data_IF_478605728695
#
_entry.id   IF_478605728695
#
_cell.length_a   1.000
_cell.length_b   1.000
_cell.length_c   1.000
_cell.angle_alpha   90.00
_cell.angle_beta   90.00
_cell.angle_gamma   90.00
#
_symmetry.space_group_name_H-M   'P 1'
#
loop_
_entity.id
_entity.type
_entity.pdbx_description
1 polymer ?
#
# COMPACT_ATOMS: atom_id res chain seq x y z
N UNK A 1 -37.08 24.57 -0.67
CA UNK A 1 -35.45 24.09 -0.45
C UNK A 1 -34.86 23.15 -1.20
N UNK A 2 -35.74 21.66 -1.56
CA UNK A 2 -35.34 20.71 -2.30
C UNK A 2 -34.54 21.49 -3.27
N UNK A 3 -35.15 22.15 -4.42
CA UNK A 3 -34.74 22.78 -5.76
C UNK A 3 -33.41 23.06 -5.75
N UNK A 4 -32.68 23.89 -4.64
CA UNK A 4 -31.72 24.51 -4.67
C UNK A 4 -30.52 23.26 -4.48
N UNK A 5 -30.64 22.23 -3.39
CA UNK A 5 -29.80 21.37 -2.56
C UNK A 5 -29.74 20.76 -4.07
N UNK A 6 -30.88 20.24 -4.39
CA UNK A 6 -30.84 19.21 -5.78
C UNK A 6 -30.34 19.72 -7.01
N UNK A 7 -30.02 21.19 -7.05
CA UNK A 7 -29.24 21.48 -8.29
C UNK A 7 -27.85 21.77 -7.99
N UNK A 8 -27.31 21.95 -6.62
CA UNK A 8 -26.09 22.18 -6.00
C UNK A 8 -25.68 20.45 -6.31
N UNK A 9 -26.32 19.76 -5.31
CA UNK A 9 -25.71 18.12 -5.68
C UNK A 9 -25.33 17.78 -7.21
N UNK A 10 -26.45 18.12 -8.13
CA UNK A 10 -26.14 17.49 -9.74
C UNK A 10 -24.81 18.16 -9.91
N UNK A 11 -24.68 19.76 -9.86
CA UNK A 11 -23.56 20.49 -10.07
C UNK A 11 -21.91 19.67 -9.46
N UNK A 12 -22.33 19.44 -8.44
CA UNK A 12 -21.12 18.29 -7.80
C UNK A 12 -20.97 17.06 -8.68
N UNK A 13 -22.05 16.23 -8.96
CA UNK A 13 -22.10 15.31 -9.49
C UNK A 13 -21.55 15.09 -10.98
N UNK A 14 -22.02 16.29 -11.21
CA UNK A 14 -21.25 16.80 -12.98
C UNK A 14 -19.92 17.23 -12.77
N UNK A 15 -19.92 17.59 -11.49
CA UNK A 15 -17.57 18.04 -11.33
C UNK A 15 -17.12 16.43 -10.95
N UNK A 16 -17.57 15.92 -10.38
CA UNK A 16 -16.85 14.33 -9.98
C UNK A 16 -16.84 13.76 -10.72
N UNK A 17 -17.50 13.55 -12.29
CA UNK A 17 -17.27 13.22 -13.62
C UNK A 17 -16.61 13.60 -14.39
N UNK A 18 -16.23 15.10 -14.35
CA UNK A 18 -15.48 15.48 -15.33
C UNK A 18 -13.97 16.29 -15.05
N UNK A 19 -13.72 15.95 -13.60
CA UNK A 19 -12.54 16.62 -12.97
C UNK A 19 -11.53 15.18 -12.10
N UNK A 20 -10.61 15.26 -12.69
CA UNK A 20 -9.50 14.45 -12.06
C UNK A 20 -8.96 14.60 -10.35
N UNK A 21 -9.20 15.10 -9.57
CA UNK A 21 -8.63 15.64 -8.47
C UNK A 21 -9.95 16.43 -7.62
N UNK A 22 -10.26 16.17 -5.76
CA UNK A 22 -11.21 16.52 -5.15
C UNK A 22 -10.49 16.91 -4.07
N UNK A 23 -11.06 17.96 -3.44
CA UNK A 23 -10.25 18.32 -1.82
C UNK A 23 -11.56 19.46 -1.37
N UNK A 24 -11.45 19.16 0.02
CA UNK A 24 -12.45 19.75 1.13
C UNK A 24 -11.36 20.73 1.59
N UNK A 25 -12.06 21.94 1.18
CA UNK A 25 -11.18 23.17 1.68
C UNK A 25 -12.12 23.94 3.04
N UNK A 26 -11.14 24.62 3.77
CA UNK A 26 -11.76 25.00 5.70
C UNK A 26 -13.12 26.05 5.01
N UNK A 27 -13.96 26.10 5.69
CA UNK A 27 -14.72 27.18 5.38
C UNK A 27 -13.80 28.47 6.03
N UNK A 28 -14.53 29.57 5.20
CA UNK A 28 -14.49 30.70 5.27
C UNK A 28 -15.73 31.76 6.22
N UNK A 29 -15.74 32.15 7.23
CA UNK A 29 -16.82 33.36 7.05
C UNK A 29 -16.84 34.44 6.13
N UNK A 30 -18.06 34.98 5.88
CA UNK A 30 -18.15 36.69 4.44
C UNK A 30 -17.93 36.19 3.16
N UNK A 31 -18.01 37.41 2.60
CA UNK A 31 -17.84 37.28 1.33
C UNK A 31 -16.58 36.23 0.31
N UNK A 32 -15.79 36.24 1.09
CA UNK A 32 -14.86 34.73 0.31
C UNK A 32 -15.13 33.31 0.79
N UNK A 33 -16.39 33.15 0.76
CA UNK A 33 -16.79 31.88 1.31
C UNK A 33 -17.66 31.07 -0.38
N UNK A 34 -17.04 30.32 -0.64
CA UNK A 34 -17.01 29.00 -1.51
C UNK A 34 -17.48 28.26 -1.13
N UNK A 35 -18.76 28.03 -1.90
CA UNK A 35 -19.45 26.44 -1.69
C UNK A 35 -18.32 25.35 -2.42
N UNK A 36 -18.14 25.67 -3.63
CA UNK A 36 -17.71 25.00 -4.54
C UNK A 36 -16.21 25.99 -5.24
N UNK A 37 -15.18 25.60 -5.18
CA UNK A 37 -14.17 25.74 -5.86
C UNK A 37 -13.44 25.31 -6.92
N UNK A 38 -13.68 26.12 -8.41
CA UNK A 38 -12.87 25.13 -9.21
C UNK A 38 -11.63 25.80 -10.10
N UNK A 39 -10.58 24.76 -10.20
CA UNK A 39 -9.67 25.02 -10.72
C UNK A 39 -8.86 23.89 -11.69
N UNK A 40 -8.65 24.89 -12.85
CA UNK A 40 -8.44 23.48 -13.83
C UNK A 40 -8.23 22.49 -13.73
N UNK A 41 -8.25 21.22 -13.57
CA UNK A 41 -8.98 19.98 -13.86
C UNK A 41 -9.21 19.10 -12.18
N UNK A 42 -9.07 20.56 -11.32
CA UNK A 42 -9.43 20.08 -10.12
C UNK A 42 -10.38 20.84 -9.80
N UNK A 43 -11.66 20.27 -8.47
CA UNK A 43 -12.56 20.91 -7.31
C UNK A 43 -12.21 20.91 -6.01
N UNK A 44 -12.48 21.90 -5.45
CA UNK A 44 -12.81 21.77 -4.31
C UNK A 44 -14.19 22.09 -3.57
N UNK A 45 -14.27 21.12 -2.53
CA UNK A 45 -15.82 21.60 -1.93
C UNK A 45 -15.51 22.28 -0.04
N UNK A 46 -16.87 23.18 -0.53
CA UNK A 46 -16.28 23.60 1.34
C UNK A 46 -16.95 23.26 2.36
N UNK A 47 -15.67 22.65 3.39
CA UNK A 47 -16.37 21.95 4.64
C UNK A 47 -17.63 22.42 5.23
N UNK A 48 -18.54 22.95 4.93
CA UNK A 48 -19.45 23.66 5.64
C UNK A 48 -20.69 22.52 5.17
N UNK A 49 -20.94 21.90 3.69
CA UNK A 49 -21.41 21.29 2.66
C UNK A 49 -21.67 19.98 3.70
N UNK A 50 -20.37 19.14 4.01
CA UNK A 50 -20.67 18.29 5.23
C UNK A 50 -21.16 18.27 6.54
N UNK A 51 -21.82 19.39 6.71
CA UNK A 51 -22.48 19.98 7.72
C UNK A 51 -23.60 19.89 7.69
N UNK A 52 -24.32 21.09 8.05
CA UNK A 52 -25.85 21.27 8.43
C UNK A 52 -25.87 22.29 7.56
N UNK A 53 -25.07 22.48 6.52
CA UNK A 53 -25.85 23.70 5.62
C UNK A 53 -26.76 22.21 4.19
N UNK A 54 -25.88 21.26 3.82
CA UNK A 54 -26.28 20.57 2.95
C UNK A 54 -26.12 18.89 3.28
N UNK A 55 -25.02 17.92 3.65
CA UNK A 55 -25.23 16.96 3.81
C UNK A 55 -25.76 16.21 4.96
N UNK A 56 -26.34 17.03 6.35
CA UNK A 56 -26.88 16.05 7.33
C UNK A 56 -28.34 16.39 6.88
N UNK A 57 -28.96 17.94 6.68
CA UNK A 57 -30.40 17.83 6.37
C UNK A 57 -30.64 16.83 5.21
N UNK A 58 -29.99 16.76 4.36
CA UNK A 58 -30.16 15.77 2.60
C UNK A 58 -30.00 14.17 3.34
N UNK A 59 -29.51 14.14 4.15
CA UNK A 59 -29.24 12.58 4.52
C UNK A 59 -30.01 12.33 5.63
N UNK A 60 -30.48 13.03 6.16
CA UNK A 60 -31.67 12.63 7.22
C UNK A 60 -33.18 12.50 7.18
N UNK A 61 -33.21 13.76 5.41
CA UNK A 61 -34.82 13.39 4.96
C UNK A 61 -34.56 12.00 4.21
N UNK A 62 -33.86 11.17 3.62
CA UNK A 62 -33.42 10.59 2.86
C UNK A 62 -33.67 9.23 3.88
N UNK A 63 -33.09 9.41 5.24
CA UNK A 63 -33.95 8.11 6.46
C UNK A 63 -35.39 7.63 6.28
N UNK A 64 -35.58 9.33 6.23
CA UNK A 64 -37.19 9.62 6.87
C UNK A 64 -38.09 8.92 5.99
N UNK A 65 -37.83 9.40 4.56
CA UNK A 65 -38.55 9.17 3.17
C UNK A 65 -38.65 8.20 2.78
N UNK A 66 -37.70 7.02 2.99
CA UNK A 66 -37.41 5.40 2.24
C UNK A 66 -37.35 5.67 0.62
N UNK A 67 -36.97 7.12 0.24
CA UNK A 67 -37.17 6.74 -1.42
C UNK A 67 -35.61 6.42 -1.71
N UNK A 68 -35.73 6.22 -2.97
CA UNK A 68 -34.58 5.78 -3.61
C UNK A 68 -33.48 6.93 -3.82
N UNK A 69 -32.66 6.47 -3.21
CA UNK A 69 -30.98 7.63 -3.90
C UNK A 69 -30.72 7.04 -5.00
N UNK A 70 -30.52 9.01 -5.90
CA UNK A 70 -29.99 8.40 -6.91
C UNK A 70 -28.60 8.86 -6.66
N UNK A 71 -27.91 8.72 -8.18
CA UNK A 71 -26.46 8.28 -8.29
C UNK A 71 -25.59 9.64 -7.80
N UNK A 72 -26.24 11.12 -8.18
CA UNK A 72 -26.20 12.14 -7.65
C UNK A 72 -25.61 12.45 -6.34
N UNK A 73 -26.75 11.79 -5.47
CA UNK A 73 -27.12 11.88 -3.91
C UNK A 73 -25.84 11.21 -3.58
N UNK A 74 -25.68 9.84 -4.08
CA UNK A 74 -24.43 9.02 -3.84
C UNK A 74 -22.99 9.36 -4.10
N UNK A 75 -23.09 10.32 -5.03
CA UNK A 75 -21.55 11.15 -5.16
C UNK A 75 -21.19 12.08 -4.17
N UNK A 76 -22.07 12.48 -3.89
CA UNK A 76 -22.25 13.68 -3.03
C UNK A 76 -21.47 12.98 -1.56
N UNK A 77 -22.85 12.04 -1.41
CA UNK A 77 -22.52 11.47 -0.12
C UNK A 77 -21.31 10.78 0.38
N UNK A 78 -20.63 9.75 -0.85
CA UNK A 78 -19.07 9.62 -0.88
C UNK A 78 -18.19 10.40 -1.20
N UNK A 79 -18.37 11.53 -1.44
CA UNK A 79 -17.23 12.44 -1.02
C UNK A 79 -16.96 12.98 0.37
N UNK A 80 -17.77 13.23 0.93
CA UNK A 80 -17.61 13.59 2.32
C UNK A 80 -17.67 12.24 3.47
N UNK A 81 -18.11 11.19 3.00
CA UNK A 81 -18.20 10.07 4.05
C UNK A 81 -17.97 8.74 3.27
N UNK A 82 -16.69 7.83 2.47
CA UNK A 82 -16.24 7.06 1.92
C UNK A 82 -16.09 5.55 2.66
N UNK A 83 -16.48 5.79 3.63
CA UNK A 83 -16.63 4.52 4.83
C UNK A 83 -17.78 4.12 5.01
N UNK A 84 -18.94 4.73 4.11
CA UNK A 84 -20.10 4.50 4.61
C UNK A 84 -20.51 2.96 3.34
N UNK A 85 -20.77 1.72 3.86
CA UNK A 85 -20.49 0.72 3.01
C UNK A 85 -21.50 0.81 2.17
N UNK A 86 -23.05 1.21 2.95
CA UNK A 86 -24.53 1.40 2.76
C UNK A 86 -24.52 2.28 0.88
N UNK A 87 -23.75 3.45 0.98
CA UNK A 87 -23.96 3.94 -0.04
C UNK A 87 -22.83 3.22 -1.27
N UNK A 88 -21.96 2.55 -1.43
CA UNK A 88 -21.41 1.73 -2.22
C UNK A 88 -22.06 1.10 -2.57
N UNK A 89 -22.78 0.18 -1.73
CA UNK A 89 -23.89 -0.29 -2.26
C UNK A 89 -24.51 -0.57 -3.14
N UNK A 90 -25.38 0.64 -2.67
CA UNK A 90 -26.44 1.47 -3.60
C UNK A 90 -26.34 1.20 -4.80
N UNK A 91 -24.94 2.37 -4.97
CA UNK A 91 -23.57 2.66 -5.96
C UNK A 91 -24.43 1.53 -7.03
N UNK A 92 -23.41 0.17 -6.36
CA UNK A 92 -23.61 -1.06 -7.01
C UNK A 92 -25.05 -1.34 -7.81
N UNK A 93 -26.22 -1.08 -6.65
CA UNK A 93 -27.26 -1.58 -7.63
C UNK A 93 -27.50 -0.80 -8.84
N UNK A 94 -27.80 0.32 -8.51
CA UNK A 94 -27.76 1.26 -9.82
C UNK A 94 -27.34 1.36 -11.18
N UNK A 95 -25.58 1.04 -10.78
CA UNK A 95 -24.70 0.64 -11.76
C UNK A 95 -25.35 -0.74 -12.92
N UNK A 96 -25.70 -1.62 -11.86
CA UNK A 96 -25.94 -2.69 -12.62
C UNK A 96 -27.59 -3.12 -13.18
N UNK A 97 -28.20 -2.14 -12.33
CA UNK A 97 -29.61 -1.95 -12.94
C UNK A 97 -29.63 -1.13 -13.91
N UNK A 98 -29.17 -0.11 -14.15
CA UNK A 98 -29.33 0.95 -15.13
C UNK A 98 -27.95 0.81 -16.36
N UNK A 99 -27.12 -0.29 -16.09
CA UNK A 99 -26.09 -0.46 -16.97
C UNK A 99 -24.94 0.86 -17.33
N UNK A 100 -24.36 0.99 -16.23
CA UNK A 100 -23.96 2.41 -16.25
C UNK A 100 -22.71 1.82 -16.48
N UNK A 101 -21.51 3.03 -17.36
CA UNK A 101 -20.27 2.59 -17.66
C UNK A 101 -19.30 2.33 -16.08
N UNK A 102 -18.19 1.17 -16.47
CA UNK A 102 -17.57 0.98 -14.89
C UNK A 102 -16.39 2.18 -15.10
N UNK A 103 -16.27 2.45 -16.18
CA UNK A 103 -15.28 4.01 -16.83
C UNK A 103 -15.67 4.93 -15.53
N UNK A 104 -16.89 5.02 -15.47
CA UNK A 104 -16.84 6.35 -14.26
C UNK A 104 -16.97 5.93 -13.09
N UNK A 105 -17.31 4.54 -12.72
CA UNK A 105 -17.02 4.23 -11.29
C UNK A 105 -15.26 4.02 -10.82
N UNK A 106 -14.59 3.94 -11.92
CA UNK A 106 -13.02 3.83 -11.91
C UNK A 106 -12.57 5.19 -11.66
N UNK A 107 -12.83 5.84 -12.14
CA UNK A 107 -13.07 7.58 -12.23
C UNK A 107 -12.99 8.21 -10.97
N UNK A 108 -14.14 7.76 -10.41
CA UNK A 108 -15.26 8.39 -9.28
C UNK A 108 -14.14 7.86 -7.87
N UNK A 109 -13.85 6.16 -7.88
CA UNK A 109 -13.10 5.82 -6.36
C UNK A 109 -11.89 6.63 -6.92
N UNK A 110 -11.37 6.86 -8.04
CA UNK A 110 -9.75 7.08 -8.18
C UNK A 110 -9.85 8.76 -7.50
N UNK A 111 -10.60 9.19 -7.52
CA UNK A 111 -11.12 11.13 -6.94
C UNK A 111 -11.33 10.69 -5.71
N UNK A 112 -11.98 9.67 -5.42
CA UNK A 112 -12.22 9.83 -3.68
C UNK A 112 -11.41 9.13 -3.09
N UNK A 113 -10.46 8.28 -3.48
CA UNK A 113 -9.01 7.73 -2.55
C UNK A 113 -7.94 8.61 -3.46
N UNK A 114 -8.26 9.24 -4.05
CA UNK A 114 -7.13 10.90 -4.29
C UNK A 114 -6.74 11.41 -2.86
N UNK A 115 -8.36 11.48 -2.39
CA UNK A 115 -8.60 12.28 -1.12
C UNK A 115 -8.65 11.78 0.13
N UNK A 116 -8.99 10.36 0.13
CA UNK A 116 -9.50 9.67 1.33
C UNK A 116 -7.96 7.95 1.02
N UNK A 117 -6.98 7.88 0.97
CA UNK A 117 -6.09 6.91 0.63
C UNK A 117 -6.35 5.61 1.29
N UNK A 118 -6.75 5.75 2.36
CA UNK A 118 -7.32 4.44 3.34
C UNK A 118 -8.60 4.64 3.36
N UNK A 119 -9.11 4.84 2.67
CA UNK A 119 -10.77 4.21 1.93
C UNK A 119 -10.79 3.08 1.90
N UNK A 120 -10.78 1.87 2.55
CA UNK A 120 -11.25 0.25 2.42
C UNK A 120 -12.39 0.03 1.68
N UNK A 121 -13.37 0.54 1.79
CA UNK A 121 -14.75 0.54 1.11
C UNK A 121 -14.43 1.03 -0.26
N UNK A 122 -13.75 2.27 -0.75
CA UNK A 122 -13.70 2.54 -1.58
C UNK A 122 -12.87 1.86 -2.75
N UNK A 123 -12.01 1.13 -1.91
CA UNK A 123 -10.84 0.00 -2.67
C UNK A 123 -11.31 -1.39 -3.16
N UNK A 124 -12.51 -1.41 -2.28
CA UNK A 124 -13.19 -2.52 -2.22
C UNK A 124 -14.22 -2.58 -2.96
N UNK A 125 -15.04 -1.44 -3.25
CA UNK A 125 -15.88 -0.84 -4.26
C UNK A 125 -14.88 -0.76 -5.90
N UNK A 126 -13.91 -0.62 -5.83
CA UNK A 126 -12.70 -0.85 -7.40
C UNK A 126 -12.39 -2.03 -7.51
N UNK A 127 -12.18 -2.64 -6.47
CA UNK A 127 -12.07 -4.14 -6.66
C UNK A 127 -13.38 -4.44 -7.56
N UNK A 128 -14.46 -4.54 -6.82
CA UNK A 128 -16.02 -5.05 -7.44
C UNK A 128 -16.02 -4.41 -9.12
N UNK A 129 -15.80 -3.14 -9.18
CA UNK A 129 -15.62 -2.66 -10.82
C UNK A 129 -14.83 -3.46 -11.46
N UNK A 130 -13.18 -3.63 -11.08
CA UNK A 130 -12.34 -4.15 -11.68
C UNK A 130 -12.57 -5.40 -12.44
N UNK A 131 -13.33 -6.54 -11.22
CA UNK A 131 -13.36 -7.71 -11.30
C UNK A 131 -14.65 -7.94 -12.52
N UNK A 132 -15.36 -7.05 -12.89
CA UNK A 132 -16.58 -7.24 -14.13
C UNK A 132 -15.87 -6.90 -15.15
N UNK A 133 -14.61 -6.27 -15.46
CA UNK A 133 -14.02 -6.06 -16.80
C UNK A 133 -13.75 -7.21 -17.68
N UNK A 134 -13.17 -7.00 -18.46
CA UNK A 134 -13.10 -8.19 -19.78
C UNK A 134 -11.51 -8.32 -19.35
N UNK A 135 -10.82 -9.59 -19.57
CA UNK A 135 -9.28 -9.62 -19.33
C UNK A 135 -8.41 -8.69 -20.38
N UNK A 136 -9.20 -8.31 -21.59
CA UNK A 136 -8.56 -7.40 -22.23
C UNK A 136 -8.39 -6.06 -21.73
N UNK A 137 -9.42 -5.26 -21.23
CA UNK A 137 -9.55 -4.07 -20.29
C UNK A 137 -9.28 -3.85 -19.09
N UNK A 138 -8.77 -5.18 -18.65
CA UNK A 138 -8.27 -5.34 -17.32
C UNK A 138 -6.57 -4.89 -17.60
N UNK A 139 -6.51 -5.81 -18.60
CA UNK A 139 -4.99 -5.80 -18.79
C UNK A 139 -4.16 -4.40 -19.62
N UNK A 140 -5.23 -3.47 -20.20
CA UNK A 140 -4.96 -2.31 -20.89
C UNK A 140 -4.83 -1.16 -19.61
N UNK A 141 -5.48 -1.58 -18.63
CA UNK A 141 -5.90 -0.47 -17.27
C UNK A 141 -4.52 -0.91 -16.03
N UNK A 142 -4.20 -1.92 -16.70
CA UNK A 142 -2.97 -2.67 -15.39
C UNK A 142 -2.03 -1.58 -14.81
N UNK A 143 -1.28 -0.89 -15.99
CA UNK A 143 -0.01 0.16 -16.07
C UNK A 143 -0.25 0.99 -14.96
N UNK A 144 -1.85 1.68 -15.34
CA UNK A 144 -2.56 2.45 -14.81
C UNK A 144 -2.72 2.74 -13.48
N UNK A 145 -3.08 1.85 -12.99
CA UNK A 145 -3.87 1.12 -11.79
C UNK A 145 -2.43 1.35 -10.58
N UNK A 146 -1.39 0.41 -11.43
CA UNK A 146 0.04 0.14 -11.04
C UNK A 146 0.88 1.97 -10.58
N UNK A 147 0.20 2.87 -11.75
CA UNK A 147 0.93 4.10 -11.16
C UNK A 147 -0.39 4.81 -10.44
N UNK A 148 -1.30 4.66 -10.21
CA UNK A 148 -2.00 4.74 -9.17
C UNK A 148 -2.27 4.24 -7.69
N UNK A 149 -1.37 3.48 -7.43
CA UNK A 149 -1.00 2.83 -6.33
C UNK A 149 0.37 3.40 -5.86
N UNK A 150 1.49 4.26 -6.47
CA UNK A 150 2.28 4.85 -6.69
C UNK A 150 1.70 5.41 -5.81
N UNK A 151 0.83 6.46 -7.00
CA UNK A 151 0.48 8.16 -6.33
C UNK A 151 -0.25 8.06 -4.87
N UNK A 152 -1.21 7.35 -4.77
CA UNK A 152 -1.53 6.91 -3.09
C UNK A 152 -0.65 6.90 -1.99
N UNK A 153 0.57 5.93 -2.34
CA UNK A 153 1.90 5.55 -1.77
C UNK A 153 2.64 6.87 -0.96
N UNK A 154 3.11 7.82 -2.28
CA UNK A 154 3.41 9.11 -1.69
C UNK A 154 2.25 9.89 -1.16
N UNK A 155 1.14 9.71 -1.44
CA UNK A 155 0.25 10.54 -0.24
C UNK A 155 -0.28 10.07 0.86
N UNK A 156 0.11 8.70 1.13
CA UNK A 156 0.20 8.13 2.75
C UNK A 156 1.31 6.73 2.38
N UNK A 157 2.20 7.68 3.43
CA UNK A 157 3.38 6.24 3.81
C UNK A 157 2.78 5.34 4.58
N UNK A 158 3.34 3.93 4.27
CA UNK A 158 2.97 2.61 4.73
C UNK A 158 1.59 2.25 4.40
N UNK A 159 1.18 2.46 3.30
CA UNK A 159 -0.28 2.50 3.31
C UNK A 159 -0.39 0.88 2.90
N UNK A 160 -0.34 -0.36 3.86
CA UNK A 160 -0.61 -1.46 3.55
C UNK A 160 -1.58 -1.53 2.64
N UNK A 161 -2.91 -1.58 2.24
CA UNK A 161 -3.91 -1.88 1.91
C UNK A 161 -4.19 -1.28 0.10
N UNK A 162 -2.90 -0.61 -0.42
CA UNK A 162 -2.45 -0.41 -1.82
C UNK A 162 -1.36 -1.31 -2.36
N UNK A 163 -0.74 -1.51 -1.14
CA UNK A 163 0.30 -2.91 -1.50
C UNK A 163 -0.70 -4.19 -1.64
N UNK A 164 -1.50 -4.49 -0.94
CA UNK A 164 -2.72 -5.56 -0.99
C UNK A 164 -3.93 -5.33 -2.33
N UNK A 165 -4.02 -4.40 -2.65
CA UNK A 165 -4.53 -3.86 -4.11
C UNK A 165 -3.29 -4.12 -4.72
N UNK A 166 -2.13 -4.13 -5.20
CA UNK A 166 -0.96 -4.19 -6.06
C UNK A 166 -0.92 -5.72 -6.49
N UNK A 167 -0.85 -6.30 -4.77
CA UNK A 167 -0.98 -7.97 -5.12
C UNK A 167 -1.90 -8.43 -5.32
N UNK A 168 -3.25 -8.03 -5.41
CA UNK A 168 -4.40 -8.61 -6.17
C UNK A 168 -4.74 -8.18 -7.46
N UNK A 169 -3.40 -7.65 -8.10
CA UNK A 169 -3.37 -6.52 -9.63
C UNK A 169 -2.80 -7.87 -10.19
N UNK A 170 -1.87 -8.26 -9.72
CA UNK A 170 -1.04 -9.34 -10.35
C UNK A 170 -1.62 -10.44 -10.15
N UNK A 171 -2.19 -10.92 -9.28
CA UNK A 171 -2.83 -12.24 -9.10
C UNK A 171 -4.04 -12.79 -9.96
N UNK A 172 -4.39 -11.45 -10.75
CA UNK A 172 -5.33 -11.35 -11.72
C UNK A 172 -4.99 -11.19 -13.32
N UNK A 173 -3.54 -10.96 -13.54
CA UNK A 173 -3.36 -10.33 -14.60
C UNK A 173 -2.87 -12.09 -15.71
N UNK A 174 -2.97 -13.37 -14.43
CA UNK A 174 -2.33 -14.08 -14.27
C UNK A 174 -0.33 -14.60 -14.12
N UNK A 175 -0.15 -14.44 -13.12
CA UNK A 175 1.23 -14.64 -13.19
C UNK A 175 2.63 -15.56 -14.04
N UNK A 176 3.39 -14.53 -14.16
CA UNK A 176 4.50 -14.89 -15.55
C UNK A 176 5.63 -14.07 -14.79
N UNK A 177 6.92 -14.81 -15.36
CA UNK A 177 8.11 -14.36 -15.02
C UNK A 177 8.20 -12.91 -15.63
N UNK A 178 7.62 -12.79 -16.70
CA UNK A 178 7.73 -11.33 -17.42
C UNK A 178 7.06 -10.43 -16.89
N UNK A 179 6.35 -10.61 -16.20
CA UNK A 179 5.38 -9.64 -15.52
C UNK A 179 5.83 -9.76 -13.79
N UNK A 180 6.48 -10.36 -13.71
CA UNK A 180 7.42 -10.16 -12.10
C UNK A 180 8.76 -9.39 -12.33
N UNK A 181 9.13 -10.14 -13.02
CA UNK A 181 10.67 -9.03 -13.35
C UNK A 181 10.36 -7.68 -14.09
N UNK A 182 9.35 -7.90 -14.79
CA UNK A 182 9.19 -5.92 -15.20
C UNK A 182 8.12 -5.08 -13.88
N UNK A 183 7.90 -6.03 -12.84
CA UNK A 183 7.26 -5.41 -11.48
C UNK A 183 8.65 -5.15 -10.62
N UNK A 184 9.49 -6.12 -10.55
CA UNK A 184 10.61 -5.88 -9.70
C UNK A 184 11.76 -4.97 -10.21
N UNK A 185 12.13 -4.63 -11.51
CA UNK A 185 12.24 -3.32 -11.87
C UNK A 185 11.71 -2.08 -11.71
N UNK A 186 10.33 -1.82 -11.20
CA UNK A 186 9.49 -0.74 -11.53
C UNK A 186 9.80 -0.60 -9.96
N UNK A 187 9.24 -1.39 -9.19
CA UNK A 187 10.18 -1.23 -7.94
C UNK A 187 11.57 -0.43 -7.26
N UNK A 188 12.29 -1.21 -8.32
CA UNK A 188 13.49 -0.29 -8.02
C UNK A 188 13.73 0.91 -7.71
N UNK A 189 13.05 1.93 -8.34
CA UNK A 189 12.57 3.23 -8.19
C UNK A 189 12.14 3.56 -6.92
N UNK A 190 10.93 2.90 -7.08
CA UNK A 190 9.94 3.07 -5.62
C UNK A 190 11.14 2.70 -4.43
N UNK A 191 11.31 2.11 -4.12
CA UNK A 191 12.14 1.74 -3.12
C UNK A 191 13.39 2.42 -2.71
N UNK A 192 14.02 2.95 -3.43
CA UNK A 192 15.23 3.93 -3.83
C UNK A 192 14.66 5.47 -3.12
N UNK A 193 13.65 5.85 -3.40
CA UNK A 193 13.04 6.83 -2.88
C UNK A 193 12.08 6.87 -1.72
N UNK A 194 11.31 5.55 -1.48
CA UNK A 194 10.90 5.18 -0.27
C UNK A 194 11.64 3.94 0.84
N UNK A 195 12.73 4.60 1.20
CA UNK A 195 13.53 3.27 1.84
C UNK A 195 12.90 3.06 3.13
N UNK A 196 11.76 3.99 3.65
CA UNK A 196 11.01 3.20 5.33
C UNK A 196 10.10 3.38 4.68
N UNK A 197 9.23 2.37 3.79
CA UNK A 197 8.23 2.01 3.46
C UNK A 197 7.90 0.62 3.66
N UNK A 198 8.05 -0.09 4.48
CA UNK A 198 8.01 -1.49 5.11
C UNK A 198 6.99 -1.90 4.07
N UNK A 199 5.83 -1.29 3.51
CA UNK A 199 4.86 -2.12 2.86
C UNK A 199 5.31 -2.59 1.42
N UNK A 200 6.01 -1.20 0.71
CA UNK A 200 6.83 -1.48 -0.87
C UNK A 200 7.92 -2.33 -0.47
N UNK A 201 8.57 -2.56 0.44
CA UNK A 201 9.54 -3.45 0.64
C UNK A 201 9.13 -5.26 0.90
N UNK A 202 7.81 -5.04 1.39
CA UNK A 202 7.17 -6.45 1.37
C UNK A 202 6.21 -6.72 0.06
N UNK A 203 6.06 -5.90 -0.47
CA UNK A 203 5.30 -6.17 -1.80
C UNK A 203 6.98 -6.91 -2.69
N UNK A 204 8.02 -6.05 -2.91
CA UNK A 204 9.14 -6.35 -3.35
C UNK A 204 9.53 -7.76 -2.94
N UNK A 205 9.07 -8.61 -1.98
CA UNK A 205 9.62 -9.86 -1.37
C UNK A 205 8.64 -10.91 -2.07
N UNK A 206 7.08 -10.12 -1.87
CA UNK A 206 6.12 -11.07 -2.51
C UNK A 206 6.31 -11.59 -3.91
N UNK A 207 6.94 -10.27 -4.91
CA UNK A 207 7.27 -10.67 -6.27
C UNK A 207 8.71 -11.33 -6.58
N UNK A 208 9.16 -11.63 -5.16
CA UNK A 208 10.59 -12.39 -5.55
C UNK A 208 10.02 -13.75 -4.82
N UNK A 209 9.30 -13.77 -3.96
CA UNK A 209 8.27 -15.66 -3.59
C UNK A 209 7.94 -15.84 -4.95
N UNK A 210 7.45 -15.20 -5.33
CA UNK A 210 6.55 -15.66 -6.43
C UNK A 210 7.92 -16.24 -7.79
N UNK A 211 8.75 -15.37 -8.17
CA UNK A 211 9.73 -15.42 -8.82
C UNK A 211 10.73 -17.34 -8.76
N UNK A 212 10.20 -17.81 -7.51
CA UNK A 212 11.06 -19.28 -6.92
C UNK A 212 9.72 -19.90 -8.04
N UNK A 213 8.49 -19.59 -8.21
CA UNK A 213 7.66 -20.71 -8.68
C UNK A 213 8.24 -20.34 -10.31
N UNK A 214 8.15 -19.70 -10.86
CA UNK A 214 7.89 -19.11 -12.48
C UNK A 214 9.48 -18.62 -12.88
N UNK A 215 10.33 -18.83 -12.30
CA UNK A 215 11.66 -19.07 -13.09
C UNK A 215 12.63 -20.22 -12.80
N UNK A 216 13.65 -20.46 -13.35
CA UNK A 216 14.43 -21.74 -13.47
C UNK A 216 14.99 -21.57 -12.27
N UNK A 217 15.52 -22.37 -11.67
CA UNK A 217 16.45 -22.43 -10.29
C UNK A 217 17.50 -21.80 -10.47
N UNK A 218 18.28 -21.80 -11.15
CA UNK A 218 19.54 -20.81 -12.05
C UNK A 218 19.10 -19.17 -12.00
N UNK A 219 17.66 -19.09 -12.78
CA UNK A 219 17.99 -17.60 -12.87
C UNK A 219 17.45 -17.15 -11.49
N UNK A 220 16.38 -17.47 -10.88
CA UNK A 220 16.13 -17.44 -9.37
C UNK A 220 17.19 -17.42 -8.47
N UNK A 221 18.03 -17.96 -8.63
CA UNK A 221 19.20 -17.77 -7.47
C UNK A 221 20.16 -16.46 -8.24
N UNK A 222 20.09 -16.39 -9.29
CA UNK A 222 20.84 -15.42 -9.68
C UNK A 222 20.53 -13.81 -9.52
N UNK A 223 18.98 -13.89 -9.56
CA UNK A 223 17.88 -13.10 -9.58
C UNK A 223 18.08 -12.26 -7.67
N UNK A 224 18.23 -13.34 -6.83
CA UNK A 224 18.80 -13.41 -5.56
C UNK A 224 19.48 -13.08 -4.59
N UNK A 225 20.70 -13.36 -5.66
CA UNK A 225 22.56 -13.01 -4.95
C UNK A 225 22.18 -11.58 -5.37
N UNK A 226 21.65 -11.01 -6.32
CA UNK A 226 22.00 -9.96 -7.02
C UNK A 226 20.96 -8.54 -5.84
N UNK A 227 19.36 -9.66 -5.13
CA UNK A 227 19.00 -8.86 -4.27
C UNK A 227 19.32 -8.92 -2.65
N UNK A 228 20.10 -9.97 -2.00
CA UNK A 228 20.92 -10.10 -0.70
C UNK A 228 22.17 -9.00 -1.07
N UNK A 229 22.95 -9.10 -2.24
CA UNK A 229 23.81 -7.67 -2.32
C UNK A 229 23.05 -6.43 -1.80
N UNK A 230 22.18 -6.42 -2.69
CA UNK A 230 21.55 -5.05 -2.79
C UNK A 230 20.93 -4.60 -1.60
N UNK A 231 20.48 -5.56 -0.61
CA UNK A 231 19.88 -5.49 0.66
C UNK A 231 21.19 -5.12 1.75
N UNK A 232 22.32 -5.77 1.58
CA UNK A 232 23.75 -5.25 2.09
C UNK A 232 23.96 -3.94 1.93
N UNK A 233 24.18 -3.75 0.41
CA UNK A 233 24.59 -1.94 0.15
C UNK A 233 23.62 -1.07 0.84
N UNK A 234 22.48 -1.66 0.27
CA UNK A 234 21.79 -0.18 1.46
C UNK A 234 21.12 -0.28 2.62
N UNK A 235 21.75 -1.07 3.43
CA UNK A 235 22.08 -0.75 5.06
C UNK A 235 23.43 -0.80 5.20
N UNK A 236 24.74 -0.53 4.60
CA UNK A 236 25.47 -0.16 4.69
C UNK A 236 25.30 0.93 4.81
N UNK A 237 24.50 2.00 3.49
CA UNK A 237 24.30 2.77 3.23
C UNK A 237 23.48 4.04 4.41
N UNK A 238 22.52 3.53 4.51
CA UNK A 238 21.78 3.98 5.15
C UNK A 238 20.79 2.86 6.62
N UNK A 239 22.31 2.35 7.69
CA UNK A 239 21.80 1.89 8.06
C UNK A 239 20.67 1.98 9.29
N UNK A 240 20.04 3.22 9.83
CA UNK A 240 19.32 3.42 10.24
C UNK A 240 17.55 3.06 10.22
N UNK A 241 17.44 2.19 9.43
CA UNK A 241 16.20 2.10 8.30
C UNK A 241 16.33 0.58 8.80
N UNK A 242 14.93 0.54 9.75
CA UNK A 242 14.48 -1.13 10.25
C UNK A 242 14.06 -1.98 9.02
N UNK A 243 13.38 -0.93 8.16
CA UNK A 243 12.90 -1.63 6.97
C UNK A 243 13.56 -2.52 5.98
N UNK A 244 15.12 -1.88 5.85
CA UNK A 244 16.10 -2.36 5.03
C UNK A 244 16.68 -3.24 5.62
N UNK A 245 16.84 -3.81 7.04
CA UNK A 245 16.98 -4.85 7.88
C UNK A 245 16.39 -5.39 7.89
N UNK A 246 14.93 -5.73 8.15
CA UNK A 246 13.77 -6.45 7.72
C UNK A 246 14.06 -6.77 6.27
N UNK A 247 13.94 -6.38 5.13
CA UNK A 247 14.24 -6.84 3.90
C UNK A 247 15.12 -7.34 3.80
N UNK A 248 16.68 -7.15 4.58
CA UNK A 248 17.68 -8.33 4.21
C UNK A 248 17.75 -9.54 4.99
N UNK A 249 16.66 -9.51 6.48
CA UNK A 249 16.29 -10.72 6.94
C UNK A 249 15.64 -11.79 5.91
N UNK A 250 14.65 -11.10 4.86
CA UNK A 250 13.73 -11.39 4.01
C UNK A 250 14.57 -12.39 2.62
N UNK A 251 15.35 -11.77 2.18
CA UNK A 251 16.50 -11.92 1.47
C UNK A 251 17.33 -13.48 1.93
N UNK A 252 17.94 -12.95 2.65
CA UNK A 252 18.58 -14.33 3.58
C UNK A 252 17.56 -15.81 3.62
N UNK A 253 16.26 -15.25 4.41
CA UNK A 253 15.54 -16.28 4.55
C UNK A 253 14.95 -16.89 3.04
N UNK A 254 14.36 -16.23 2.54
CA UNK A 254 14.15 -17.04 1.13
C UNK A 254 15.43 -17.49 0.61
N UNK A 255 16.49 -17.49 0.45
CA UNK A 255 17.44 -17.97 0.14
C UNK A 255 18.04 -19.52 0.83
N UNK A 256 18.07 -19.57 2.12
CA UNK A 256 18.11 -20.68 2.68
C UNK A 256 16.72 -21.42 2.84
N UNK A 257 15.79 -21.30 2.63
CA UNK A 257 14.56 -21.86 2.16
C UNK A 257 14.63 -22.81 1.00
N UNK A 258 15.90 -22.16 -0.42
CA UNK A 258 15.69 -22.24 -1.51
C UNK A 258 16.65 -22.79 -2.05
N UNK A 259 18.06 -23.22 -1.40
CA UNK A 259 19.45 -23.25 -1.79
C UNK A 259 19.72 -24.26 -0.34
N UNK A 260 19.49 -24.00 1.00
CA UNK A 260 19.70 -24.41 1.94
C UNK A 260 21.70 -24.50 2.23
N UNK A 261 21.99 -23.35 1.18
CA UNK A 261 23.54 -23.23 1.09
C UNK A 261 24.14 -21.95 2.24
N UNK A 262 24.65 -22.09 3.72
CA UNK A 262 24.85 -21.21 4.93
C UNK A 262 26.12 -20.87 3.82
N UNK A 263 27.03 -21.61 3.52
CA UNK A 263 28.38 -21.23 3.11
C UNK A 263 28.61 -20.37 2.14
N UNK A 264 27.88 -20.63 0.62
CA UNK A 264 27.52 -19.70 0.04
C UNK A 264 26.89 -18.29 0.27
N UNK A 265 26.22 -18.33 1.56
CA UNK A 265 25.20 -17.07 1.98
C UNK A 265 26.58 -15.99 2.66
N UNK A 266 27.25 -16.92 3.17
CA UNK A 266 28.77 -16.03 3.63
C UNK A 266 29.28 -15.06 2.95
N UNK A 267 29.63 -16.08 1.99
CA UNK A 267 30.71 -15.46 0.76
C UNK A 267 30.11 -14.40 0.21
N UNK A 268 29.00 -14.38 0.04
CA UNK A 268 27.46 -12.78 -0.39
C UNK A 268 27.88 -12.17 0.73
N UNK A 269 27.64 -12.14 1.80
CA UNK A 269 27.30 -11.24 2.80
C UNK A 269 28.37 -11.67 4.28
N UNK A 270 29.50 -11.20 4.10
CA UNK A 270 30.66 -11.31 5.07
C UNK A 270 29.91 -10.80 6.56
N UNK A 271 28.83 -10.09 7.05
CA UNK A 271 28.09 -9.77 8.03
C UNK A 271 27.59 -11.04 8.79
N UNK A 272 27.24 -11.89 8.16
CA UNK A 272 26.67 -13.13 8.80
C UNK A 272 27.49 -13.84 9.32
N UNK A 273 27.20 -13.78 10.46
CA UNK A 273 27.91 -14.20 11.57
C UNK A 273 26.94 -14.92 13.03
N UNK A 274 26.94 -15.95 13.01
CA UNK A 274 25.99 -16.81 14.16
C UNK A 274 27.13 -16.57 16.06
N UNK A 275 26.15 -16.25 16.39
CA UNK A 275 26.50 -16.06 17.66
C UNK A 275 25.40 -16.48 18.77
N UNK A 276 25.39 -17.54 19.23
CA UNK A 276 24.35 -18.51 19.51
C UNK A 276 24.02 -18.08 20.95
N UNK A 277 24.46 -17.33 21.44
CA UNK A 277 24.61 -16.55 22.73
C UNK A 277 23.47 -15.66 22.78
N UNK A 278 23.10 -15.01 21.30
CA UNK A 278 22.16 -13.97 21.30
C UNK A 278 21.28 -14.18 21.38
N UNK A 279 20.89 -15.59 20.70
CA UNK A 279 19.35 -16.00 20.87
C UNK A 279 17.84 -15.42 21.25
N UNK A 280 18.31 -16.16 22.54
CA UNK A 280 17.19 -15.12 23.56
C UNK A 280 17.07 -13.96 24.27
N UNK A 281 18.37 -12.96 23.50
CA UNK A 281 18.47 -11.88 24.17
C UNK A 281 17.26 -10.94 23.72
N UNK A 282 16.69 -10.20 24.55
CA UNK A 282 16.00 -9.22 24.99
C UNK A 282 16.58 -7.66 24.11
N UNK A 283 15.67 -6.78 23.65
CA UNK A 283 16.83 -5.66 22.46
C UNK A 283 17.39 -5.21 24.16
N UNK A 284 16.93 -4.85 25.43
CA UNK A 284 17.29 -4.13 26.33
C UNK A 284 19.12 -4.93 26.43
N UNK A 285 19.39 -6.35 26.30
CA UNK A 285 20.27 -6.98 26.63
C UNK A 285 21.12 -6.66 25.90
N UNK A 286 20.79 -7.05 24.54
CA UNK A 286 21.35 -6.72 23.02
C UNK A 286 22.23 -5.55 23.23
N UNK A 287 21.50 -4.45 23.71
CA UNK A 287 22.35 -2.92 23.63
C UNK A 287 23.51 -3.51 24.33
N UNK A 288 23.97 -4.31 25.44
CA UNK A 288 24.60 -4.14 26.47
C UNK A 288 25.56 -5.16 25.88
N UNK A 289 25.50 -5.79 24.83
CA UNK A 289 26.56 -7.17 24.38
C UNK A 289 27.76 -6.48 24.16
N UNK A 290 28.96 -6.57 24.71
CA UNK A 290 30.38 -6.10 24.02
C UNK A 290 31.06 -6.89 22.86
N UNK A 291 30.95 -8.33 23.27
CA UNK A 291 31.52 -9.30 22.72
C UNK A 291 31.21 -9.11 20.88
N UNK A 292 30.41 -8.57 20.29
CA UNK A 292 30.26 -8.74 18.95
C UNK A 292 31.09 -7.40 18.45
N UNK A 293 31.84 -7.55 17.48
CA UNK A 293 32.57 -6.39 16.59
C UNK A 293 31.72 -5.79 15.71
N UNK A 294 31.31 -4.61 15.83
CA UNK A 294 30.59 -4.11 15.11
C UNK A 294 31.15 -3.07 14.03
N UNK A 295 30.77 -3.51 13.02
CA UNK A 295 31.27 -2.79 11.54
C UNK A 295 31.22 -1.17 11.58
N UNK A 296 32.30 -0.73 10.95
CA UNK A 296 32.06 0.96 11.40
C UNK A 296 30.87 1.53 10.46
N UNK A 297 30.24 0.95 9.21
CA UNK A 297 29.12 1.49 8.90
C UNK A 297 27.75 1.48 9.74
N UNK A 298 28.17 0.59 11.02
CA UNK A 298 26.99 0.32 12.23
C UNK A 298 27.24 1.07 13.54
N UNK A 299 28.07 2.09 13.52
CA UNK A 299 28.51 2.19 14.65
C UNK A 299 27.74 3.02 15.21
N UNK A 300 26.87 3.90 14.90
CA UNK A 300 25.92 4.57 15.64
C UNK A 300 24.65 3.64 16.84
N UNK A 301 24.18 4.48 17.50
CA UNK A 301 23.87 3.53 18.50
C UNK A 301 22.51 2.89 18.16
N UNK A 302 21.72 3.27 17.48
CA UNK A 302 20.68 2.59 16.39
C UNK A 302 20.65 2.03 15.67
N UNK A 303 21.98 1.97 14.26
CA UNK A 303 22.19 0.99 13.80
C UNK A 303 22.90 -0.40 14.29
N UNK A 304 23.94 0.09 15.54
CA UNK A 304 24.42 -1.19 16.23
C UNK A 304 23.41 -2.25 16.56
N UNK A 305 22.61 -1.39 17.41
CA UNK A 305 21.06 -2.40 17.83
C UNK A 305 20.58 -2.88 16.36
N UNK A 306 20.22 -2.50 15.14
CA UNK A 306 19.67 -3.10 14.56
C UNK A 306 20.66 -4.15 13.61
N UNK A 307 21.66 -4.02 13.87
CA UNK A 307 22.71 -5.25 13.47
C UNK A 307 22.86 -6.52 14.45
N UNK A 308 22.76 -5.89 15.80
CA UNK A 308 22.96 -6.82 16.79
C UNK A 308 21.12 -7.60 16.82
N UNK A 309 20.56 -7.40 16.42
CA UNK A 309 18.98 -7.50 16.06
C UNK A 309 19.05 -8.78 15.11
N UNK A 310 19.79 -8.22 13.87
CA UNK A 310 19.95 -9.28 12.88
C UNK A 310 20.94 -10.47 13.19
N UNK A 311 22.02 -10.11 13.94
CA UNK A 311 23.00 -11.50 14.32
C UNK A 311 22.16 -12.57 15.09
N UNK A 312 21.17 -11.53 15.96
CA UNK A 312 20.63 -12.55 17.10
C UNK A 312 19.12 -12.84 15.87
N UNK A 313 18.58 -12.27 15.27
CA UNK A 313 17.87 -13.40 14.66
C UNK A 313 18.43 -14.48 13.39
N UNK A 314 19.60 -14.08 12.85
CA UNK A 314 20.38 -15.27 12.60
C UNK A 314 20.82 -16.83 13.54
N UNK A 315 21.03 -16.46 14.51
CA UNK A 315 21.54 -17.62 15.64
C UNK A 315 19.84 -18.17 16.09
N UNK A 316 19.03 -17.42 15.86
CA UNK A 316 17.59 -18.04 15.68
C UNK A 316 17.20 -19.18 14.67
N UNK A 317 17.20 -18.87 13.90
CA UNK A 317 17.21 -19.41 12.11
C UNK A 317 18.02 -20.82 11.80
N UNK A 318 19.73 -20.41 12.25
CA UNK A 318 20.26 -21.25 11.98
C UNK A 318 20.85 -22.77 13.39
N UNK A 319 19.78 -22.49 14.20
CA UNK A 319 19.42 -23.72 15.00
C UNK A 319 17.92 -24.32 14.84
N UNK A 320 17.30 -24.23 13.86
CA UNK A 320 16.16 -24.81 13.73
C UNK A 320 16.17 -25.90 12.80
N UNK A 321 16.17 -26.86 12.90
CA UNK A 321 16.15 -28.03 12.05
C UNK A 321 15.66 -28.51 10.81
N UNK A 322 14.76 -27.67 10.97
CA UNK A 322 13.88 -26.78 9.50
C UNK A 322 13.79 -25.91 9.51
N UNK A 323 14.03 -25.01 8.49
CA UNK A 323 14.06 -23.61 8.52
C UNK A 323 12.31 -23.26 9.01
N UNK A 324 12.13 -23.38 9.73
CA UNK A 324 10.30 -23.02 9.50
C UNK A 324 10.05 -21.46 10.16
N UNK A 325 9.31 -20.88 9.31
CA UNK A 325 8.96 -19.52 9.09
C UNK A 325 8.39 -19.25 10.30
N UNK A 326 9.78 -18.16 10.99
CA UNK A 326 9.09 -16.97 11.90
C UNK A 326 7.76 -16.59 11.72
N UNK A 327 6.63 -16.56 11.64
CA UNK A 327 5.80 -15.34 10.79
C UNK A 327 6.09 -14.18 12.31
N UNK A 328 6.85 -13.29 11.50
CA UNK A 328 6.88 -11.84 12.69
C UNK A 328 6.32 -10.86 11.86
N UNK A 329 6.42 -11.27 10.86
CA UNK A 329 5.44 -10.26 9.83
C UNK A 329 4.32 -9.85 10.46
N UNK A 330 3.29 -10.35 11.72
CA UNK A 330 2.20 -9.93 11.64
C UNK A 330 2.31 -8.83 13.10
N UNK A 331 3.39 -9.44 13.95
CA UNK A 331 3.57 -9.17 15.26
C UNK A 331 4.40 -7.53 15.18
N UNK A 332 4.91 -7.18 14.08
CA UNK A 332 5.62 -5.84 13.82
C UNK A 332 4.43 -4.50 12.84
N UNK A 333 3.76 -5.34 12.18
CA UNK A 333 2.83 -4.32 11.75
C UNK A 333 1.54 -3.76 12.92
N UNK A 334 1.17 -4.77 13.84
CA UNK A 334 0.14 -4.47 14.62
C UNK A 334 0.64 -3.65 15.91
N UNK A 335 2.04 -3.27 15.84
CA UNK A 335 2.54 -2.39 17.26
C UNK A 335 2.87 -1.15 16.27
N UNK A 336 2.58 -0.23 15.19
CA UNK A 336 2.02 0.48 14.59
C UNK A 336 0.66 1.21 14.63
N UNK A 337 0.26 0.44 14.96
CA UNK A 337 -1.44 1.08 15.11
C UNK A 337 -1.23 0.94 16.86
N UNK A 338 -1.06 2.44 17.57
CA UNK A 338 -1.61 2.69 18.87
C UNK A 338 -1.37 3.49 19.05
#
# INVERSE_FOLDING_TARGET
MSNSADVLISKISLLAKSKREFDVIPHLDGPDHKEILEVNDAFALCSCLSGEALWRPVYRSFLKSKEFISMDYLTFFSLFSPSCLTFWHRRKQIVLNDNLPLSDELAFTRLVLSKFPRSTETLQHRHWVLNRLSAEEFKSLFNDEVSFCELLGDKYRCNYMIWQHRRWLIEKLNISSELLLSQLKRMDEWNAHHPLDISGWSFRVYLLRNCKNFLSKTDFERILIAEITRSRLETEKIPMIDALWWFREQMVQLFLESFKDFSKLKELDPYIKIYPNLRNLTDKKLKNVDNIEIPPEFNEAWASLLYKRYLRWLAQIADSKEFTIVKSFLHYLMKLDY
#
